data_IF_921983630016
#
_entry.id   IF_921983630016
#
_cell.length_a   1.000
_cell.length_b   1.000
_cell.length_c   1.000
_cell.angle_alpha   90.00
_cell.angle_beta   90.00
_cell.angle_gamma   90.00
#
_symmetry.space_group_name_H-M   'P 1'
#
loop_
_entity.id
_entity.type
_entity.pdbx_description
1 polymer ?
#
# COMPACT_ATOMS: atom_id res chain seq x y z
N UNK A 1 5.45 -9.08 9.32
CA UNK A 1 5.23 -8.86 7.81
C UNK A 1 3.98 -8.65 7.64
N UNK A 2 4.22 -7.14 6.42
CA UNK A 2 2.99 -6.45 6.19
C UNK A 2 2.97 -7.05 4.38
N UNK A 3 2.19 -7.10 3.67
CA UNK A 3 1.68 -7.59 2.61
C UNK A 3 0.48 -6.89 2.02
N UNK A 4 0.72 -6.29 0.67
CA UNK A 4 -0.13 -5.54 -0.21
C UNK A 4 -0.74 -6.69 -1.49
N UNK A 5 -2.12 -7.22 -1.58
CA UNK A 5 -2.21 -7.75 -2.53
C UNK A 5 -3.13 -7.83 -3.58
N UNK A 6 -2.91 -7.27 -4.73
CA UNK A 6 -4.08 -6.46 -5.52
C UNK A 6 -4.58 -5.10 -5.35
N UNK A 7 -3.28 -4.68 -4.61
CA UNK A 7 -4.42 -3.52 -4.26
C UNK A 7 -4.65 -2.32 -4.81
N UNK A 8 -6.22 -1.95 -5.07
CA UNK A 8 -6.18 -1.25 -6.24
C UNK A 8 -6.93 0.26 -5.36
N UNK A 9 -6.38 1.61 -5.56
CA UNK A 9 -7.14 2.76 -5.04
C UNK A 9 -7.14 4.07 -6.39
N UNK A 10 -8.89 4.22 -6.15
CA UNK A 10 -9.30 5.31 -6.85
C UNK A 10 -9.84 6.64 -6.34
N UNK A 11 -9.41 8.01 -7.24
CA UNK A 11 -9.72 8.41 -6.78
C UNK A 11 -10.71 9.40 -7.92
N UNK A 12 -12.08 10.26 -7.38
CA UNK A 12 -12.58 10.28 -8.42
C UNK A 12 -12.46 9.80 -10.13
N UNK A 13 -12.44 8.46 -9.98
CA UNK A 13 -12.49 7.58 -11.09
C UNK A 13 -11.25 6.97 -11.74
N UNK A 14 -10.31 8.23 -11.19
CA UNK A 14 -8.75 8.23 -11.88
C UNK A 14 -8.24 6.65 -11.01
N UNK A 15 -7.72 5.82 -11.19
CA UNK A 15 -6.35 4.87 -10.25
C UNK A 15 -5.17 5.60 -10.22
N UNK A 16 -4.91 5.57 -8.95
CA UNK A 16 -3.98 6.36 -8.38
C UNK A 16 -2.90 5.08 -8.22
N UNK A 17 -3.32 3.63 -7.21
CA UNK A 17 -2.86 2.55 -6.96
C UNK A 17 -3.37 1.59 -7.70
N UNK A 18 -3.00 1.26 -8.98
CA UNK A 18 -3.16 0.07 -9.94
C UNK A 18 -2.64 -1.21 -9.39
N UNK A 19 -3.49 -2.54 -9.28
CA UNK A 19 -3.09 -3.63 -8.83
C UNK A 19 -1.59 -4.10 -8.34
N UNK A 20 -1.28 -2.73 -7.05
CA UNK A 20 0.01 -3.30 -6.66
C UNK A 20 -0.13 -4.49 -5.83
N UNK A 21 1.26 -4.92 -6.07
CA UNK A 21 1.83 -6.16 -5.29
C UNK A 21 3.14 -5.81 -4.49
N UNK A 22 3.06 -5.88 -2.75
CA UNK A 22 4.47 -5.51 -2.12
C UNK A 22 4.16 -6.42 -1.26
N UNK A 23 5.49 -6.96 -0.61
CA UNK A 23 5.60 -7.61 0.95
C UNK A 23 6.79 -6.64 1.60
N UNK A 24 6.50 -6.49 2.66
CA UNK A 24 7.73 -5.80 3.73
C UNK A 24 8.16 -6.80 4.33
N UNK A 25 9.08 -7.04 5.06
CA UNK A 25 9.65 -7.85 5.79
C UNK A 25 10.14 -7.23 7.09
N UNK A 26 10.18 -7.84 8.73
CA UNK A 26 10.47 -6.88 9.32
C UNK A 26 11.88 -7.12 9.56
N UNK A 27 12.72 -6.17 10.58
CA UNK A 27 13.63 -5.94 10.33
C UNK A 27 14.33 -5.52 9.09
N UNK A 28 14.27 -4.72 8.17
CA UNK A 28 14.23 -4.27 7.09
C UNK A 28 13.84 -2.20 6.68
N UNK A 29 14.61 -1.73 6.23
CA UNK A 29 14.45 -0.46 6.31
C UNK A 29 13.85 -0.70 4.63
N UNK A 30 12.98 0.29 4.08
CA UNK A 30 12.59 0.03 2.73
C UNK A 30 11.98 1.71 2.30
N UNK A 31 12.61 1.76 1.36
CA UNK A 31 12.19 3.67 0.76
C UNK A 31 11.68 3.12 -0.20
N UNK A 32 10.33 4.17 -0.63
CA UNK A 32 9.38 4.17 -1.46
C UNK A 32 9.64 5.30 -2.65
N UNK A 33 10.50 5.26 -4.34
CA UNK A 33 10.32 5.95 -4.56
C UNK A 33 9.63 6.59 -6.00
N UNK A 34 9.61 7.71 -6.45
CA UNK A 34 9.15 7.73 -7.85
C UNK A 34 8.56 9.60 -7.83
N UNK A 35 8.05 9.74 -8.88
CA UNK A 35 7.43 11.04 -9.10
C UNK A 35 6.70 11.34 -8.33
N UNK A 36 6.34 13.08 -8.23
CA UNK A 36 5.40 13.29 -7.27
C UNK A 36 3.72 12.85 -7.76
N UNK A 37 2.59 12.86 -6.83
CA UNK A 37 1.42 12.27 -6.99
C UNK A 37 1.34 10.81 -7.56
N UNK A 38 2.60 9.93 -7.78
CA UNK A 38 2.30 8.48 -7.33
C UNK A 38 2.00 7.68 -6.88
N UNK A 39 1.17 8.02 -6.05
CA UNK A 39 0.39 7.10 -4.70
C UNK A 39 1.46 7.07 -3.79
N UNK A 40 2.83 7.18 -3.75
CA UNK A 40 3.70 7.05 -2.45
C UNK A 40 3.13 6.89 -0.73
N UNK A 41 2.38 8.57 -0.95
CA UNK A 41 1.68 8.95 0.44
C UNK A 41 0.82 7.87 0.53
N UNK A 42 -0.06 8.07 -0.26
CA UNK A 42 -1.43 6.54 -0.48
C UNK A 42 -0.55 5.45 0.05
N UNK A 43 0.45 4.42 -0.50
CA UNK A 43 0.83 3.34 -0.02
C UNK A 43 1.01 3.49 1.16
N UNK A 44 1.89 4.50 1.81
CA UNK A 44 2.49 4.10 3.09
C UNK A 44 1.00 4.38 4.03
N UNK A 45 0.23 5.25 3.98
CA UNK A 45 -0.80 5.56 4.27
C UNK A 45 -1.87 4.22 4.65
N UNK A 46 -2.06 3.42 3.40
CA UNK A 46 -2.80 1.97 3.12
C UNK A 46 -2.11 0.92 4.30
N UNK A 47 -0.57 0.90 4.58
CA UNK A 47 0.60 -0.29 4.78
C UNK A 47 -0.28 0.45 6.49
N UNK A 48 -0.24 1.55 7.04
CA UNK A 48 -0.78 1.68 8.24
C UNK A 48 -2.31 2.05 8.68
N UNK A 49 -2.69 1.08 7.64
CA UNK A 49 -4.39 1.53 7.93
C UNK A 49 -5.01 2.73 7.94
N UNK A 50 -4.35 3.53 8.05
CA UNK A 50 -4.83 4.92 7.76
C UNK A 50 -6.42 5.21 6.55
N UNK A 51 -6.26 4.35 5.38
CA UNK A 51 -6.93 4.73 4.16
C UNK A 51 -7.26 2.72 3.88
N UNK A 52 -8.48 2.42 3.63
CA UNK A 52 -8.94 1.63 2.98
C UNK A 52 -8.67 1.36 1.14
N UNK A 53 -8.24 0.61 0.83
CA UNK A 53 -8.28 0.26 -1.04
C UNK A 53 -9.54 -0.34 -0.81
N UNK A 54 -10.01 -0.09 -2.23
CA UNK A 54 -10.88 -0.25 -3.52
C UNK A 54 -11.13 -1.86 -3.51
N UNK A 55 -10.18 -2.08 -3.71
CA UNK A 55 -10.00 -3.65 -3.97
C UNK A 55 -8.49 -4.05 -3.05
N UNK A 56 -8.66 -5.07 -3.35
CA UNK A 56 -7.09 -6.29 -2.91
C UNK A 56 -7.63 -6.01 -1.03
N UNK A 57 -6.43 -6.51 -0.69
CA UNK A 57 -5.66 -6.85 1.01
C UNK A 57 -4.64 -6.07 1.24
N UNK A 58 -4.64 -5.77 2.30
CA UNK A 58 -3.41 -5.09 3.23
C UNK A 58 -3.56 -6.23 4.86
N UNK A 59 -2.62 -7.27 4.07
CA UNK A 59 -2.50 -7.77 5.40
C UNK A 59 -1.06 -7.40 6.40
N UNK A 60 -1.37 -7.58 7.43
CA UNK A 60 -0.23 -7.43 8.75
C UNK A 60 -0.48 -8.51 9.37
N UNK A 61 0.96 -9.02 9.81
CA UNK A 61 1.29 -9.59 10.99
C UNK A 61 1.40 -9.11 12.22
N UNK A 62 0.83 -9.22 13.51
CA UNK A 62 0.72 -8.82 14.49
C UNK A 62 1.71 -9.45 15.25
N UNK A 63 2.92 -9.52 16.24
CA UNK A 63 3.38 -10.53 16.49
C UNK A 63 2.57 -10.00 18.23
N UNK A 64 2.07 -10.82 18.68
CA UNK A 64 1.44 -11.16 20.35
C UNK A 64 2.56 -11.12 21.67
#
# INVERSE_FOLDING_TARGET
>A
MIEIKNGTKKYRGKSVLDNINMSFVEGKIYGILGRNCSGKTLIMKAICGYIALDKGDVLQMVKK
#
